data_IF_462679140701
#
_entry.id   IF_462679140701
#
_cell.length_a   1.000
_cell.length_b   1.000
_cell.length_c   1.000
_cell.angle_alpha   90.00
_cell.angle_beta   90.00
_cell.angle_gamma   90.00
#
_symmetry.space_group_name_H-M   'P 1'
#
loop_
_entity.id
_entity.type
_entity.pdbx_description
1 polymer ?
#
# COMPACT_ATOMS: atom_id res chain seq x y z
N UNK A 1 20.75 -16.96 -32.97
CA UNK A 1 20.34 -16.50 -31.84
C UNK A 1 21.97 -15.54 -31.43
N UNK A 2 21.42 -14.08 -31.67
CA UNK A 2 22.31 -13.39 -31.62
C UNK A 2 22.02 -11.50 -31.61
N UNK A 3 20.97 -11.08 -31.08
CA UNK A 3 20.09 -9.98 -31.76
C UNK A 3 19.49 -9.69 -31.00
N UNK A 4 19.19 -9.40 -29.86
CA UNK A 4 18.01 -9.20 -28.24
C UNK A 4 18.98 -8.86 -27.53
N UNK A 5 20.50 -8.94 -27.47
CA UNK A 5 21.18 -8.58 -26.28
C UNK A 5 21.84 -7.33 -26.59
N UNK A 6 22.09 -7.17 -27.78
CA UNK A 6 22.54 -5.90 -28.34
C UNK A 6 21.78 -4.56 -28.71
N UNK A 7 20.23 -4.72 -28.60
CA UNK A 7 19.51 -3.68 -27.98
C UNK A 7 19.19 -3.13 -26.97
N UNK A 8 19.53 -3.75 -26.00
CA UNK A 8 19.35 -3.38 -24.78
C UNK A 8 20.43 -2.64 -24.23
N UNK A 9 21.40 -2.68 -25.40
CA UNK A 9 22.84 -2.23 -24.48
C UNK A 9 23.00 -0.77 -25.12
N UNK A 10 22.73 -0.30 -26.21
CA UNK A 10 22.14 0.97 -27.14
C UNK A 10 21.21 1.86 -26.68
N UNK A 11 20.23 1.55 -25.78
CA UNK A 11 19.38 2.19 -25.00
C UNK A 11 19.67 2.49 -23.63
N UNK A 12 20.76 2.48 -23.09
CA UNK A 12 20.82 2.88 -21.68
C UNK A 12 22.55 3.58 -22.28
N UNK A 13 22.76 3.92 -23.26
CA UNK A 13 23.97 5.02 -23.60
C UNK A 13 23.18 6.33 -23.59
N UNK A 14 21.90 6.73 -24.46
CA UNK A 14 21.63 7.93 -24.71
C UNK A 14 20.43 8.67 -23.01
N UNK A 15 20.35 7.68 -22.69
CA UNK A 15 20.04 8.34 -20.93
C UNK A 15 21.02 8.76 -20.24
N UNK A 16 22.37 8.73 -20.40
CA UNK A 16 23.00 9.25 -19.58
C UNK A 16 23.86 10.91 -20.10
N UNK A 17 23.34 11.61 -21.39
CA UNK A 17 23.92 12.65 -21.98
C UNK A 17 22.97 13.56 -21.45
N UNK A 18 21.59 13.66 -20.73
CA UNK A 18 20.68 14.80 -20.97
C UNK A 18 20.35 15.55 -19.76
N UNK A 19 21.26 15.28 -18.47
CA UNK A 19 21.06 15.95 -17.70
C UNK A 19 21.96 16.71 -17.11
N UNK A 20 22.36 17.98 -17.16
CA UNK A 20 23.59 18.94 -16.84
C UNK A 20 23.13 19.67 -15.85
N UNK A 21 23.48 19.56 -15.05
CA UNK A 21 23.02 20.39 -13.48
C UNK A 21 23.16 21.92 -13.71
N UNK A 22 21.89 22.70 -13.02
CA UNK A 22 22.65 24.06 -13.20
C UNK A 22 22.39 24.42 -11.47
N UNK A 23 23.69 24.55 -10.87
CA UNK A 23 23.65 25.20 -9.25
C UNK A 23 23.50 26.89 -9.55
N UNK A 24 22.67 27.51 -9.27
CA UNK A 24 22.78 28.97 -8.47
C UNK A 24 22.52 29.18 -7.05
N UNK A 25 23.13 30.13 -6.55
CA UNK A 25 23.12 30.15 -4.92
C UNK A 25 22.09 31.33 -4.49
N UNK A 26 21.68 31.46 -3.63
CA UNK A 26 20.85 32.30 -2.75
C UNK A 26 21.92 33.36 -2.46
N UNK A 27 20.88 35.10 -2.72
CA UNK A 27 21.91 35.85 -1.90
C UNK A 27 20.69 36.48 -0.20
N UNK A 28 22.21 36.97 0.83
CA UNK A 28 21.67 37.16 2.07
C UNK A 28 21.17 38.46 2.00
N UNK A 29 20.27 39.20 3.40
CA UNK A 29 20.34 40.42 3.75
C UNK A 29 18.86 40.97 3.26
N UNK A 30 18.19 42.24 4.34
CA UNK A 30 18.20 42.63 5.43
C UNK A 30 16.97 43.17 5.84
N UNK A 31 16.90 43.34 7.16
CA UNK A 31 16.26 44.59 8.17
C UNK A 31 15.49 46.11 7.17
N UNK A 32 13.96 46.11 7.70
CA UNK A 32 13.95 47.01 8.16
C UNK A 32 12.49 47.33 8.63
N UNK A 33 12.36 48.26 10.26
CA UNK A 33 10.75 48.35 10.80
C UNK A 33 10.23 49.12 10.04
N UNK A 34 8.93 49.57 10.54
CA UNK A 34 7.54 50.27 10.74
C UNK A 34 6.31 50.80 10.13
N UNK A 35 5.26 49.95 10.67
CA UNK A 35 4.60 51.19 11.70
C UNK A 35 4.10 51.95 10.49
N UNK A 36 2.61 51.51 9.87
CA UNK A 36 1.91 52.75 10.07
C UNK A 36 0.14 51.88 10.12
N UNK A 37 -0.74 52.77 11.35
CA UNK A 37 -2.17 52.44 11.48
C UNK A 37 -3.23 52.95 11.21
N UNK A 38 -4.44 52.44 11.00
CA UNK A 38 -5.63 53.12 10.96
C UNK A 38 -6.62 53.57 9.15
N UNK A 39 -7.41 53.90 9.48
CA UNK A 39 -8.88 53.33 9.81
C UNK A 39 -9.71 52.81 8.25
N UNK A 40 -10.72 52.37 8.47
CA UNK A 40 -11.88 51.93 7.15
C UNK A 40 -12.63 53.74 7.66
N UNK A 41 -13.46 53.93 6.65
CA UNK A 41 -15.03 53.56 7.00
C UNK A 41 -16.01 53.11 6.01
N UNK A 42 -16.89 53.21 6.45
CA UNK A 42 -18.46 52.10 6.56
C UNK A 42 -19.49 53.09 5.70
N UNK A 43 -19.71 53.08 4.68
CA UNK A 43 -21.46 52.96 4.49
C UNK A 43 -22.12 52.91 3.28
N UNK A 44 -23.01 52.47 3.12
CA UNK A 44 -24.21 51.89 2.48
C UNK A 44 -24.50 52.85 1.48
N UNK A 45 -25.53 52.77 0.79
CA UNK A 45 -26.86 52.99 0.53
C UNK A 45 -27.93 51.94 -0.31
N UNK A 46 -29.04 51.77 0.00
CA UNK A 46 -29.95 51.27 -0.71
C UNK A 46 -30.28 51.56 -2.16
N UNK A 47 -30.63 50.56 -2.65
CA UNK A 47 -32.09 51.02 -3.33
C UNK A 47 -32.26 49.73 -4.70
N UNK A 48 -33.70 49.60 -4.50
CA UNK A 48 -34.38 49.14 -5.86
C UNK A 48 -34.13 48.11 -6.80
N UNK A 49 -34.96 46.83 -6.82
CA UNK A 49 -35.67 46.29 -7.51
C UNK A 49 -35.47 46.51 -9.06
N UNK A 50 -35.36 44.91 -9.29
CA UNK A 50 -35.65 44.47 -10.63
C UNK A 50 -36.16 42.91 -10.47
N UNK A 51 -37.54 42.55 -10.13
CA UNK A 51 -37.61 40.99 -10.51
C UNK A 51 -37.54 40.93 -12.01
N UNK A 52 -36.62 39.87 -12.09
CA UNK A 52 -36.27 39.35 -13.59
C UNK A 52 -37.01 37.44 -13.12
N UNK A 53 -38.02 37.02 -14.07
CA UNK A 53 -37.97 35.70 -13.83
C UNK A 53 -37.42 35.52 -15.50
N UNK A 54 -36.35 34.95 -15.39
CA UNK A 54 -35.86 34.02 -16.24
C UNK A 54 -35.65 32.88 -16.08
N UNK A 55 -36.61 31.85 -16.57
CA UNK A 55 -36.34 30.24 -16.25
C UNK A 55 -35.42 29.81 -17.53
N UNK A 56 -33.91 29.41 -17.26
CA UNK A 56 -33.33 28.45 -17.88
C UNK A 56 -33.71 27.30 -17.56
N UNK A 57 -33.52 26.56 -18.70
CA UNK A 57 -33.66 25.08 -19.04
C UNK A 57 -32.48 24.53 -18.72
N UNK A 58 -32.85 23.61 -17.47
CA UNK A 58 -31.89 22.75 -16.91
C UNK A 58 -30.81 21.80 -18.16
N UNK A 59 -30.11 22.44 -18.54
CA UNK A 59 -29.02 21.29 -19.59
C UNK A 59 -28.28 20.55 -18.49
N UNK A 60 -29.39 19.08 -17.95
CA UNK A 60 -28.61 17.74 -17.08
C UNK A 60 -28.44 17.36 -18.00
N UNK A 61 -27.18 16.66 -18.76
CA UNK A 61 -26.95 15.86 -19.46
C UNK A 61 -25.43 15.07 -18.42
N UNK A 62 -26.13 13.83 -18.39
CA UNK A 62 -25.06 12.91 -17.71
C UNK A 62 -24.06 12.38 -17.93
N UNK A 63 -23.04 13.44 -17.90
CA UNK A 63 -21.56 13.03 -17.62
C UNK A 63 -21.27 12.11 -16.40
N UNK A 64 -22.09 11.12 -16.45
CA UNK A 64 -21.72 10.20 -15.22
C UNK A 64 -20.59 9.49 -15.47
N UNK A 65 -19.31 9.75 -15.56
CA UNK A 65 -17.83 8.95 -14.60
C UNK A 65 -18.85 8.54 -13.58
N UNK A 66 -18.47 7.18 -13.76
CA UNK A 66 -18.91 6.22 -12.23
C UNK A 66 -18.22 6.69 -11.02
N UNK A 67 -18.68 7.60 -9.97
CA UNK A 67 -18.74 8.17 -9.01
C UNK A 67 -17.05 7.04 -8.30
N UNK A 68 -15.88 7.06 -8.51
CA UNK A 68 -14.77 6.27 -8.03
C UNK A 68 -14.65 6.60 -6.65
N UNK A 69 -15.33 5.59 -6.01
CA UNK A 69 -14.65 5.32 -4.90
C UNK A 69 -13.47 5.29 -4.51
N UNK A 70 -12.76 5.92 -3.27
CA UNK A 70 -11.66 6.47 -2.85
C UNK A 70 -11.08 5.04 -3.02
N UNK A 71 -9.50 4.80 -3.94
CA UNK A 71 -9.09 3.55 -3.85
C UNK A 71 -8.79 3.02 -2.77
N UNK A 72 -8.53 1.33 -2.22
CA UNK A 72 -7.44 1.04 -1.35
C UNK A 72 -5.84 0.93 -1.89
N UNK A 73 -5.47 1.28 -1.07
CA UNK A 73 -4.31 1.07 -0.96
C UNK A 73 -3.40 -0.38 0.24
N UNK A 74 -3.37 -1.37 -1.16
CA UNK A 74 -2.51 -2.99 -0.58
C UNK A 74 -1.41 -2.74 -0.59
N UNK A 75 -0.59 -2.79 0.82
CA UNK A 75 1.09 -2.58 0.84
C UNK A 75 1.77 -4.07 1.18
N UNK A 76 2.46 -4.56 0.20
CA UNK A 76 3.52 -5.64 0.70
C UNK A 76 4.19 -5.13 1.73
N UNK A 77 4.66 -5.59 2.83
CA UNK A 77 6.12 -5.66 3.12
C UNK A 77 7.13 -6.65 2.79
N UNK A 78 8.46 -5.84 2.76
CA UNK A 78 9.39 -6.65 2.36
C UNK A 78 10.92 -5.96 2.30
N UNK A 79 11.96 -6.49 1.39
CA UNK A 79 13.15 -6.05 1.69
C UNK A 79 13.55 -5.80 -0.26
N UNK A 80 13.67 -4.74 -0.56
CA UNK A 80 14.44 -5.08 -1.90
C UNK A 80 15.43 -5.53 -2.60
N UNK A 81 15.91 -6.14 -3.27
CA UNK A 81 17.10 -6.76 -3.59
C UNK A 81 17.24 -8.12 -4.23
N UNK A 82 17.91 -8.79 -4.45
CA UNK A 82 17.99 -9.87 -4.90
C UNK A 82 17.68 -11.10 -3.94
N UNK A 83 18.66 -10.50 -2.54
CA UNK A 83 19.00 -11.70 -1.28
C UNK A 83 18.25 -12.01 -0.66
N UNK A 84 17.13 -11.14 -0.73
CA UNK A 84 15.69 -11.07 0.34
C UNK A 84 14.25 -11.75 -0.47
N UNK A 85 15.15 -12.41 -2.22
CA UNK A 85 13.85 -13.27 -2.55
C UNK A 85 13.63 -14.47 -2.31
N UNK A 86 12.29 -14.67 -1.79
CA UNK A 86 11.72 -16.15 -1.69
C UNK A 86 12.22 -16.40 0.55
N UNK A 87 12.45 -14.99 0.93
CA UNK A 87 12.82 -15.00 2.46
C UNK A 87 11.67 -15.04 3.28
N UNK A 88 11.02 -15.23 4.40
CA UNK A 88 10.00 -15.31 5.32
C UNK A 88 9.59 -13.62 5.35
N UNK A 89 10.35 -13.04 5.68
CA UNK A 89 10.11 -11.76 5.95
C UNK A 89 9.68 -10.59 4.15
N UNK A 90 9.96 -11.65 2.99
CA UNK A 90 9.20 -10.61 1.74
C UNK A 90 8.17 -11.22 1.46
N UNK A 91 7.37 -12.26 2.51
CA UNK A 91 5.78 -12.79 1.78
C UNK A 91 5.08 -11.86 1.43
N UNK A 92 4.91 -10.68 2.00
CA UNK A 92 4.08 -9.15 1.78
C UNK A 92 4.49 -9.41 0.35
N UNK A 93 5.93 -8.60 -0.45
CA UNK A 93 5.95 -8.77 -1.70
C UNK A 93 5.95 -9.99 -2.70
N UNK A 94 5.55 -11.33 -2.08
CA UNK A 94 5.20 -12.28 -2.84
C UNK A 94 3.76 -12.24 -2.61
N UNK A 95 2.95 -11.81 -2.26
CA UNK A 95 1.40 -11.97 -1.91
C UNK A 95 1.14 -10.35 -2.70
N UNK A 96 1.58 -9.45 -2.95
CA UNK A 96 1.56 -8.35 -3.74
C UNK A 96 1.55 -8.99 -5.39
N UNK A 97 2.73 -9.45 -5.31
CA UNK A 97 2.96 -10.35 -6.95
C UNK A 97 1.66 -11.14 -7.13
N UNK A 98 1.59 -12.33 -6.09
CA UNK A 98 0.26 -12.59 -6.66
C UNK A 98 -0.62 -12.09 -6.72
N UNK A 99 -1.08 -11.23 -6.20
CA UNK A 99 -2.25 -10.42 -6.48
C UNK A 99 -2.54 -9.47 -8.10
N UNK A 100 -1.35 -9.20 -7.96
CA UNK A 100 -1.15 -8.02 -9.28
C UNK A 100 -1.13 -9.04 -10.66
N UNK A 101 -0.60 -10.43 -10.43
CA UNK A 101 -0.83 -11.26 -11.51
C UNK A 101 -2.08 -11.92 -11.80
N UNK A 102 -3.09 -12.40 -10.52
CA UNK A 102 -4.28 -12.79 -10.56
C UNK A 102 -5.57 -11.47 -11.00
N UNK A 103 -5.06 -10.56 -11.11
CA UNK A 103 -5.85 -9.42 -11.38
C UNK A 103 -5.33 -8.40 -12.71
N UNK A 104 -4.35 -9.07 -12.87
CA UNK A 104 -3.79 -8.29 -14.25
C UNK A 104 -3.45 -7.08 -14.36
N UNK A 105 -2.57 -6.25 -12.94
CA UNK A 105 -2.41 -5.32 -12.38
C UNK A 105 -0.71 -5.29 -12.68
N UNK A 106 -0.43 -4.26 -13.46
CA UNK A 106 1.17 -4.14 -14.10
C UNK A 106 1.45 -3.41 -12.84
N UNK A 107 2.82 -4.21 -12.11
CA UNK A 107 3.62 -2.86 -11.06
C UNK A 107 4.78 -2.38 -11.95
N UNK A 108 4.38 -1.19 -12.34
CA UNK A 108 5.04 -0.26 -13.09
C UNK A 108 5.46 0.93 -13.07
N UNK A 109 5.03 1.43 -12.27
CA UNK A 109 5.42 3.29 -11.29
C UNK A 109 6.32 2.92 -10.55
N UNK A 110 7.03 3.93 -10.34
CA UNK A 110 8.26 3.89 -9.42
C UNK A 110 7.90 5.26 -8.68
N UNK A 111 7.44 5.99 -7.58
CA UNK A 111 6.65 6.56 -7.04
C UNK A 111 7.34 6.80 -5.57
N UNK A 112 6.97 7.62 -4.32
CA UNK A 112 7.28 7.48 -3.10
C UNK A 112 8.22 6.79 -2.53
N UNK A 113 9.61 6.06 -3.24
CA UNK A 113 10.55 4.73 -2.72
C UNK A 113 9.45 3.77 -3.17
N UNK A 114 8.64 3.52 -3.82
CA UNK A 114 7.98 2.39 -4.07
C UNK A 114 7.53 1.76 -5.36
N UNK A 115 7.56 0.32 -5.59
CA UNK A 115 6.77 0.13 -6.89
C UNK A 115 5.31 -0.23 -7.00
N UNK A 116 4.58 0.77 -7.48
CA UNK A 116 3.35 0.85 -7.65
C UNK A 116 2.33 0.38 -9.16
N UNK A 117 1.10 -0.42 -8.85
CA UNK A 117 0.61 -0.77 -9.76
C UNK A 117 -0.86 -0.64 -9.18
N UNK A 118 -1.59 0.23 -10.19
CA UNK A 118 -3.23 0.74 -10.28
C UNK A 118 -4.08 -0.04 -11.15
N UNK A 119 -5.31 -0.29 -10.48
CA UNK A 119 -5.97 -1.49 -11.20
C UNK A 119 -7.36 -1.45 -9.99
N UNK A 120 -8.04 -2.38 -10.41
CA UNK A 120 -9.43 -2.52 -9.63
C UNK A 120 -9.54 -4.36 -9.57
N UNK A 121 -10.01 -4.62 -8.13
CA UNK A 121 -10.36 -5.70 -7.75
C UNK A 121 -12.22 -5.87 -7.81
N UNK A 122 -11.89 -6.83 -9.08
CA UNK A 122 -13.74 -6.12 -8.73
C UNK A 122 -14.59 -4.90 -9.41
N UNK A 123 -15.58 -4.56 -8.47
CA UNK A 123 -15.26 -2.94 -8.61
C UNK A 123 -14.75 -1.94 -7.80
N UNK A 124 -13.98 -2.43 -7.26
CA UNK A 124 -13.04 -1.50 -6.14
C UNK A 124 -11.68 -0.98 -6.89
N UNK A 125 -11.55 0.34 -6.99
CA UNK A 125 -10.64 0.72 -7.29
C UNK A 125 -9.06 0.35 -6.40
N UNK A 126 -7.92 0.10 -6.74
CA UNK A 126 -6.96 -0.45 -6.03
C UNK A 126 -5.40 0.16 -6.49
N UNK A 127 -4.40 0.48 -4.99
CA UNK A 127 -3.12 1.07 -5.63
C UNK A 127 -2.34 -0.29 -4.79
N UNK A 128 -1.81 -0.94 -5.37
CA UNK A 128 -0.76 -2.16 -5.08
C UNK A 128 0.57 -1.35 -4.82
N UNK A 129 1.41 -1.62 -3.64
CA UNK A 129 2.43 -1.12 -3.51
C UNK A 129 3.29 -2.10 -2.64
N UNK A 130 4.76 -1.94 -3.38
CA UNK A 130 6.36 -2.75 -2.80
C UNK A 130 6.76 -1.66 -2.23
N UNK A 131 6.99 -1.27 -1.26
CA UNK A 131 8.01 -0.28 -0.46
C UNK A 131 9.76 -0.50 -1.22
N UNK A 132 10.26 -0.01 -2.11
CA UNK A 132 11.60 0.49 -2.64
C UNK A 132 12.42 0.36 -1.06
N UNK A 133 12.24 0.37 0.21
CA UNK A 133 12.93 0.51 1.32
C UNK A 133 13.14 -0.57 2.48
N UNK A 134 14.34 -0.35 2.90
CA UNK A 134 14.76 -1.37 3.92
C UNK A 134 13.05 -1.84 4.81
N UNK A 135 13.13 -2.71 5.54
CA UNK A 135 11.69 -2.88 6.30
C UNK A 135 11.27 -1.66 7.55
N UNK A 136 12.36 -1.76 7.85
CA UNK A 136 12.43 -1.09 9.20
C UNK A 136 11.92 0.41 8.62
N UNK A 137 12.29 0.99 7.41
CA UNK A 137 11.69 2.52 7.05
C UNK A 137 10.48 2.44 6.08
N UNK A 138 9.73 1.41 6.48
CA UNK A 138 8.47 1.13 5.18
C UNK A 138 7.64 2.05 5.42
N UNK A 139 7.48 2.74 6.61
CA UNK A 139 6.55 4.10 6.48
C UNK A 139 6.83 5.12 5.88
N UNK A 140 8.17 5.13 5.58
CA UNK A 140 8.91 6.96 4.62
C UNK A 140 8.07 6.44 3.73
N UNK A 141 8.07 4.90 2.70
CA UNK A 141 7.23 5.17 1.91
C UNK A 141 5.75 4.83 1.89
N UNK A 142 5.14 4.71 2.44
CA UNK A 142 3.76 4.25 2.98
C UNK A 142 2.96 5.75 3.35
N UNK A 143 3.68 6.44 3.88
CA UNK A 143 3.00 7.70 4.37
C UNK A 143 2.59 8.43 3.49
N UNK A 144 3.76 8.39 2.77
CA UNK A 144 3.68 9.78 1.66
C UNK A 144 2.99 9.35 0.36
N UNK A 145 2.62 7.91 0.34
CA UNK A 145 1.68 7.43 -0.80
C UNK A 145 0.18 7.71 -0.34
N UNK A 146 -0.11 7.76 0.76
CA UNK A 146 -1.33 7.24 1.36
C UNK A 146 -2.00 9.05 1.61
N UNK A 147 -0.83 9.87 1.52
CA UNK A 147 -1.25 11.24 1.40
C UNK A 147 -1.16 12.05 0.26
N UNK A 148 0.10 11.42 -0.84
CA UNK A 148 0.03 12.14 -2.06
C UNK A 148 -2.07 11.87 -2.98
N UNK A 149 -2.28 10.75 -2.29
CA UNK A 149 -3.00 9.66 -2.84
C UNK A 149 -4.62 10.15 -2.51
N UNK A 150 -4.26 10.99 -1.40
CA UNK A 150 -5.40 10.65 -0.80
C UNK A 150 -6.38 9.89 0.06
N UNK A 151 -5.25 8.17 0.66
CA UNK A 151 -6.07 7.43 0.95
C UNK A 151 -6.00 7.81 2.40
N UNK A 152 -7.78 7.43 2.94
CA UNK A 152 -6.83 7.63 4.24
C UNK A 152 -6.92 5.69 5.40
N UNK A 153 -6.30 5.89 6.16
CA UNK A 153 -5.15 4.85 6.88
C UNK A 153 -6.73 3.78 6.85
N UNK A 154 -7.70 3.85 7.12
CA UNK A 154 -9.03 2.85 7.04
C UNK A 154 -8.98 1.95 5.84
N UNK A 155 -8.60 2.67 4.66
CA UNK A 155 -8.14 1.86 3.57
C UNK A 155 -6.62 1.42 2.93
N UNK A 156 -5.83 1.22 3.99
CA UNK A 156 -4.65 0.99 3.75
C UNK A 156 -4.41 -0.68 4.62
N UNK A 157 -4.63 -1.50 3.75
CA UNK A 157 -4.36 -2.99 4.10
C UNK A 157 -2.69 -3.29 4.05
N UNK A 158 -2.37 -3.47 5.00
CA UNK A 158 -0.49 -3.85 5.48
C UNK A 158 -0.99 -5.54 5.37
N UNK A 159 0.13 -6.20 4.23
CA UNK A 159 0.54 -7.48 4.15
C UNK A 159 1.74 -7.77 4.82
N UNK A 160 1.92 -8.49 5.68
CA UNK A 160 3.66 -8.62 6.12
C UNK A 160 3.59 -10.34 7.19
N UNK A 161 4.90 -10.66 7.20
CA UNK A 161 4.82 -12.02 7.88
C UNK A 161 4.85 -11.86 9.23
N UNK A 162 4.51 -13.00 10.26
CA UNK A 162 3.61 -12.96 11.36
C UNK A 162 4.16 -14.22 12.04
N UNK A 163 5.33 -14.26 12.58
CA UNK A 163 6.22 -15.53 13.95
C UNK A 163 4.98 -15.60 14.84
N UNK A 164 3.83 -15.19 14.91
CA UNK A 164 3.24 -15.53 16.21
C UNK A 164 1.74 -16.71 15.19
N UNK A 165 1.54 -17.00 14.19
CA UNK A 165 0.92 -17.53 13.35
C UNK A 165 1.71 -18.63 13.11
N UNK A 166 1.30 -20.14 13.28
CA UNK A 166 2.03 -20.90 12.52
C UNK A 166 2.20 -21.09 11.03
N UNK A 167 2.74 -21.49 10.44
CA UNK A 167 3.32 -21.63 9.17
C UNK A 167 1.69 -21.50 7.93
N UNK A 168 1.69 -20.98 7.23
CA UNK A 168 0.77 -21.19 5.94
C UNK A 168 -0.55 -20.48 6.13
N UNK A 169 -0.88 -19.76 7.34
CA UNK A 169 -2.36 -18.88 8.48
C UNK A 169 -2.29 -17.93 8.10
N UNK A 170 -3.18 -17.82 7.28
CA UNK A 170 -3.91 -16.45 6.99
C UNK A 170 -4.33 -15.85 8.14
N UNK A 171 -4.35 -14.53 8.43
CA UNK A 171 -5.62 -13.62 9.29
C UNK A 171 -5.60 -12.30 8.79
N UNK A 172 -6.41 -11.62 8.60
CA UNK A 172 -7.24 -10.72 8.53
C UNK A 172 -7.89 -9.67 9.58
N UNK A 173 -6.90 -8.53 10.06
CA UNK A 173 -7.35 -7.72 11.64
C UNK A 173 -7.53 -6.77 11.15
N UNK A 174 -8.88 -5.76 11.70
CA UNK A 174 -9.31 -4.85 10.93
C UNK A 174 -8.15 -3.28 11.81
N UNK A 175 -7.38 -3.62 13.01
CA UNK A 175 -6.43 -3.08 14.24
C UNK A 175 -5.13 -3.45 14.61
N UNK A 176 -4.40 -3.38 15.07
CA UNK A 176 -3.76 -3.80 16.05
C UNK A 176 -2.13 -3.31 15.79
N UNK A 177 -1.55 -3.41 17.34
CA UNK A 177 -0.20 -3.26 17.24
C UNK A 177 0.95 -3.55 16.44
N UNK A 178 2.40 -3.24 16.55
CA UNK A 178 3.19 -4.08 15.19
C UNK A 178 3.80 -5.13 16.01
N UNK A 179 2.89 -5.92 16.76
CA UNK A 179 3.70 -7.42 17.11
C UNK A 179 5.05 -7.43 17.31
N UNK A 180 6.29 -6.42 17.46
CA UNK A 180 7.68 -7.18 17.22
C UNK A 180 8.32 -6.25 15.70
N UNK A 181 7.30 -6.60 14.82
CA UNK A 181 7.47 -6.75 13.41
C UNK A 181 8.36 -5.20 13.27
N UNK A 182 9.31 -4.92 12.55
CA UNK A 182 9.63 -3.21 11.88
C UNK A 182 8.95 -2.58 11.24
N UNK A 183 8.31 -3.25 10.19
CA UNK A 183 7.81 -2.71 9.19
C UNK A 183 6.66 -1.75 9.62
N UNK A 184 5.58 -2.98 10.45
CA UNK A 184 4.57 -2.48 10.90
C UNK A 184 4.85 -1.41 11.98
N UNK A 185 6.12 -1.31 12.78
CA UNK A 185 5.95 0.14 13.60
C UNK A 185 6.66 0.88 12.84
N UNK A 186 7.31 0.72 11.83
CA UNK A 186 7.55 2.09 10.86
C UNK A 186 6.48 2.55 10.40
N UNK A 187 5.11 1.96 10.11
CA UNK A 187 3.93 2.08 9.43
C UNK A 187 3.35 3.38 10.50
N UNK A 188 3.47 2.55 11.95
CA UNK A 188 2.19 3.20 12.61
C UNK A 188 2.79 4.82 13.05
N UNK A 189 4.43 4.55 13.40
CA UNK A 189 5.10 6.00 13.56
C UNK A 189 4.75 6.81 12.44
N UNK A 190 4.92 6.47 11.35
CA UNK A 190 4.10 7.80 10.36
C UNK A 190 2.91 8.09 9.87
N UNK A 191 1.98 6.79 10.66
CA UNK A 191 0.36 7.30 10.81
C UNK A 191 0.31 7.89 11.64
N UNK A 192 1.12 8.55 12.89
CA UNK A 192 0.78 8.98 13.60
C UNK A 192 0.75 8.64 15.06
N UNK A 193 1.32 7.24 15.30
CA UNK A 193 0.99 6.09 16.15
C UNK A 193 -0.12 5.83 15.93
N UNK A 194 -1.19 6.06 15.22
CA UNK A 194 -2.69 5.54 15.17
C UNK A 194 -2.28 4.05 14.16
N UNK A 195 -3.25 2.98 14.54
CA UNK A 195 -3.21 1.42 14.61
C UNK A 195 -4.73 0.95 13.91
N UNK A 196 -5.35 2.23 13.37
CA UNK A 196 -6.40 2.15 12.78
C UNK A 196 -6.47 1.77 11.51
N UNK A 197 -5.73 0.53 10.96
CA UNK A 197 -5.65 -0.16 9.95
C UNK A 197 -5.83 -0.71 9.58
N UNK A 198 -6.54 -1.76 8.50
CA UNK A 198 -6.53 -3.24 8.62
C UNK A 198 -5.18 -3.76 8.08
N UNK A 199 -4.79 -5.72 8.55
CA UNK A 199 -3.95 -5.92 7.97
C UNK A 199 -4.18 -7.16 7.31
N UNK A 200 -3.78 -7.96 6.85
CA UNK A 200 -3.50 -9.53 6.74
C UNK A 200 -2.12 -9.85 7.07
N UNK A 201 -2.20 -10.76 7.94
CA UNK A 201 -1.15 -11.18 8.75
C UNK A 201 -0.79 -12.97 8.01
N UNK A 202 0.38 -12.91 7.53
CA UNK A 202 1.09 -14.24 6.72
C UNK A 202 1.67 -15.13 8.17
N UNK A 203 1.34 -16.23 8.51
CA UNK A 203 2.25 -16.71 9.38
C UNK A 203 3.44 -17.51 8.75
N UNK A 204 4.31 -16.88 8.95
CA UNK A 204 5.55 -17.95 8.97
C UNK A 204 5.88 -18.62 9.95
N UNK A 205 5.36 -19.12 10.93
CA UNK A 205 5.53 -19.88 12.37
C UNK A 205 6.87 -19.40 13.00
N UNK A 206 7.15 -20.01 14.45
CA UNK A 206 8.58 -19.56 15.15
C UNK A 206 9.57 -20.35 14.58
N UNK A 207 10.89 -19.94 14.61
CA UNK A 207 11.73 -21.11 14.41
C UNK A 207 12.05 -22.29 15.60
N UNK A 208 12.21 -22.98 15.04
CA UNK A 208 12.36 -24.74 15.86
C UNK A 208 14.02 -23.93 16.21
N UNK A 209 14.09 -24.58 17.68
CA UNK A 209 15.24 -24.12 18.30
C UNK A 209 15.70 -22.71 18.68
N UNK A 210 16.34 -22.32 19.81
CA UNK A 210 16.91 -20.73 20.18
C UNK A 210 17.47 -20.07 19.14
N UNK A 211 16.81 -20.09 17.54
CA UNK A 211 17.45 -19.36 17.00
C UNK A 211 17.27 -17.73 17.26
N UNK A 212 17.58 -16.75 16.71
CA UNK A 212 17.18 -15.58 16.67
C UNK A 212 15.92 -15.09 15.85
N UNK A 213 14.40 -14.71 16.17
CA UNK A 213 13.54 -14.39 14.84
C UNK A 213 13.71 -13.33 13.81
N UNK A 214 15.32 -12.68 14.00
CA UNK A 214 15.41 -11.39 12.82
C UNK A 214 16.45 -12.52 12.19
N UNK A 215 16.99 -13.75 12.30
CA UNK A 215 17.60 -14.73 11.70
C UNK A 215 16.70 -15.18 10.88
N UNK A 216 16.03 -15.69 11.30
CA UNK A 216 14.90 -16.65 11.27
C UNK A 216 14.22 -16.33 9.80
N UNK A 217 13.16 -14.91 9.95
CA UNK A 217 12.71 -14.47 9.11
C UNK A 217 13.35 -13.93 7.85
N UNK A 218 14.87 -13.57 7.53
CA UNK A 218 15.52 -13.37 6.63
C UNK A 218 15.99 -14.91 5.78
N UNK A 219 15.78 -16.05 6.40
CA UNK A 219 16.17 -16.98 5.96
C UNK A 219 14.75 -17.31 4.62
N UNK A 220 15.00 -18.35 3.78
CA UNK A 220 14.04 -18.88 2.42
C UNK A 220 13.54 -20.12 3.65
N UNK A 221 12.29 -20.05 2.51
CA UNK A 221 11.12 -20.97 2.78
C UNK A 221 12.16 -22.56 2.42
N UNK A 222 11.82 -23.02 2.77
CA UNK A 222 12.08 -24.70 2.69
C UNK A 222 11.26 -25.53 1.18
N UNK A 223 11.75 -26.35 0.76
CA UNK A 223 11.17 -27.07 -0.75
C UNK A 223 9.86 -27.52 -0.36
N UNK A 224 9.40 -27.99 0.76
CA UNK A 224 8.25 -27.91 1.48
C UNK A 224 7.13 -27.39 1.46
N UNK A 225 7.62 -26.49 2.66
CA UNK A 225 7.01 -24.67 2.47
C UNK A 225 6.97 -24.28 1.20
N UNK A 226 7.93 -24.21 0.11
CA UNK A 226 7.12 -23.40 -0.83
C UNK A 226 6.62 -24.01 -1.71
N UNK A 227 6.27 -24.92 -1.88
CA UNK A 227 4.97 -25.66 -2.12
C UNK A 227 3.79 -25.71 -1.70
N UNK A 228 3.51 -25.42 -0.20
CA UNK A 228 2.39 -25.62 0.17
C UNK A 228 2.31 -23.84 -0.14
N UNK A 229 3.54 -23.02 -0.13
CA UNK A 229 3.28 -21.29 -0.36
C UNK A 229 2.48 -21.27 -1.30
N UNK A 230 2.23 -21.64 -2.48
CA UNK A 230 2.15 -21.68 -3.64
C UNK A 230 0.25 -21.33 -3.65
N UNK A 231 -0.30 -22.42 -3.05
CA UNK A 231 -1.82 -22.57 -2.98
C UNK A 231 -2.12 -21.52 -1.54
N UNK A 232 -1.18 -21.18 -0.39
CA UNK A 232 -1.39 -20.09 0.50
C UNK A 232 -1.23 -18.94 -0.13
N UNK A 233 -1.13 -18.38 -0.54
CA UNK A 233 -0.67 -17.44 -1.72
C UNK A 233 -2.17 -16.92 -2.42
N UNK A 234 -2.66 -18.42 -3.16
CA UNK A 234 -3.86 -17.84 -4.00
C UNK A 234 -5.13 -18.01 -2.61
N UNK A 235 -4.69 -18.51 -1.63
CA UNK A 235 -5.66 -18.08 -0.40
C UNK A 235 -6.32 -16.57 -0.15
N UNK A 236 -4.68 -16.42 0.09
CA UNK A 236 -4.64 -14.58 -0.01
C UNK A 236 -4.83 -13.66 -0.87
N UNK A 237 -5.03 -14.18 -1.98
CA UNK A 237 -5.60 -13.32 -3.28
C UNK A 237 -7.28 -13.52 -2.85
N UNK A 238 -7.70 -14.45 -2.76
CA UNK A 238 -8.99 -14.55 -2.53
C UNK A 238 -9.71 -14.03 -1.27
N UNK A 239 -8.87 -13.55 0.06
CA UNK A 239 -9.07 -13.41 0.91
C UNK A 239 -9.45 -11.75 0.51
N UNK A 240 -8.32 -11.30 0.06
CA UNK A 240 -8.02 -9.37 -0.69
C UNK A 240 -9.17 -9.47 -1.79
N UNK A 241 -9.74 -10.90 -2.88
CA UNK A 241 -10.57 -10.27 -3.18
C UNK A 241 -12.15 -10.30 -2.15
N UNK A 242 -12.52 -10.58 -1.79
CA UNK A 242 -13.22 -10.84 -0.66
C UNK A 242 -13.42 -9.44 0.21
N UNK A 243 -11.90 -9.14 0.41
CA UNK A 243 -12.23 -7.63 1.23
C UNK A 243 -12.79 -6.56 0.17
N UNK A 244 -12.19 -6.43 -0.69
CA UNK A 244 -12.44 -5.54 -1.70
C UNK A 244 -13.96 -5.60 -2.67
N UNK A 245 -15.06 -6.78 -2.25
CA UNK A 245 -15.75 -6.84 -2.31
C UNK A 245 -17.18 -6.51 -1.71
N UNK A 246 -17.13 -7.26 -0.83
CA UNK A 246 -17.44 -7.54 0.99
C UNK A 246 -17.35 -6.47 1.75
N UNK A 247 -16.14 -6.39 1.89
CA UNK A 247 -15.52 -5.10 2.71
C UNK A 247 -15.06 -6.06 4.21
N UNK A 248 -14.54 -5.06 5.00
CA UNK A 248 -13.86 -5.47 6.02
C UNK A 248 -14.37 -6.37 7.62
N UNK A 249 -15.97 -5.95 7.64
CA UNK A 249 -16.18 -6.38 8.52
C UNK A 249 -16.71 -7.90 8.38
N UNK A 250 -17.80 -8.01 7.12
CA UNK A 250 -17.96 -9.38 6.82
C UNK A 250 -16.56 -10.22 6.54
N UNK A 251 -15.45 -10.04 5.70
CA UNK A 251 -14.37 -10.65 5.57
C UNK A 251 -14.12 -11.05 6.76
N UNK A 252 -13.51 -10.33 8.05
CA UNK A 252 -12.62 -10.65 9.08
C UNK A 252 -13.59 -11.97 9.91
N UNK A 253 -15.13 -11.44 9.73
CA UNK A 253 -16.38 -12.56 10.29
C UNK A 253 -15.81 -14.16 9.30
N UNK A 254 -16.68 -14.13 8.01
CA UNK A 254 -16.28 -15.57 7.29
C UNK A 254 -15.56 -15.93 6.92
N UNK A 255 -14.05 -15.04 6.88
CA UNK A 255 -12.79 -15.51 6.31
C UNK A 255 -11.66 -16.19 7.31
N UNK A 256 -11.75 -15.58 8.24
CA UNK A 256 -10.65 -15.99 9.22
C UNK A 256 -12.19 -17.50 10.01
N UNK A 257 -12.52 -16.93 9.84
CA UNK A 257 -13.87 -18.55 10.71
C UNK A 257 -13.29 -19.92 9.60
N UNK A 258 -13.28 -19.81 8.25
CA UNK A 258 -12.99 -20.89 8.02
C UNK A 258 -12.02 -21.93 7.56
N UNK A 259 -11.66 -21.84 8.94
CA UNK A 259 -10.21 -21.73 9.21
C UNK A 259 -10.32 -23.39 10.50
N UNK A 260 -11.31 -23.45 11.24
CA UNK A 260 -11.21 -24.56 12.18
C UNK A 260 -11.45 -25.58 11.98
N UNK A 261 -12.13 -25.29 11.08
CA UNK A 261 -12.91 -27.08 10.43
C UNK A 261 -11.88 -27.90 9.96
N UNK A 262 -10.73 -27.10 9.36
CA UNK A 262 -9.42 -27.90 8.82
C UNK A 262 -8.43 -28.58 9.62
N UNK A 263 -8.02 -28.03 10.46
CA UNK A 263 -7.30 -28.36 11.66
C UNK A 263 -8.27 -29.67 12.79
N UNK A 264 -9.24 -29.02 12.95
CA UNK A 264 -10.05 -30.21 13.68
C UNK A 264 -10.31 -31.36 12.76
N UNK A 265 -10.36 -31.26 11.47
CA UNK A 265 -10.57 -32.52 10.81
C UNK A 265 -9.34 -33.21 10.79
N UNK A 266 -8.18 -32.84 10.61
CA UNK A 266 -6.81 -33.29 10.89
C UNK A 266 -6.83 -34.04 12.31
N UNK A 267 -7.24 -33.05 13.27
CA UNK A 267 -7.07 -34.19 14.82
C UNK A 267 -8.11 -35.12 14.81
N UNK A 268 -9.01 -35.27 14.12
CA UNK A 268 -10.13 -35.93 13.85
C UNK A 268 -10.26 -37.39 13.02
N UNK A 269 -8.66 -37.22 13.05
CA UNK A 269 -8.17 -38.55 11.64
C UNK A 269 -6.67 -39.34 12.51
N UNK A 270 -6.16 -38.76 13.75
CA UNK A 270 -5.18 -39.39 14.16
C UNK A 270 -5.50 -39.51 15.36
#
# INVERSE_FOLDING_TARGET
MGTMMQQIQLQRQTWMRSHRWCNTPAPLGGSSLAVFLLPCPRSSPSSLSIRACSSSPSNNSPSSSPALGLPWLIVGLGNPGSKFVGTRHNIGFELIDAIAEAENIPLRTIQQRSLLGKGFIGPTPVLLAKPHTYMNLSGESVGPISTYYKIPRERVLAIYDDLELEFAMLRILPRGGHGGHNGMRSLIEHFGGKQDFPRLRFGVGRPECNMDPSAYVLQKFNPRERKELDEVLQRGVEGVRLLMTEGLQKTVTTWNLHRKSRLEMIKELE
#
